data_IF_931257653591
#
_entry.id   IF_931257653591
#
_cell.length_a   1.000
_cell.length_b   1.000
_cell.length_c   1.000
_cell.angle_alpha   90.00
_cell.angle_beta   90.00
_cell.angle_gamma   90.00
#
_symmetry.space_group_name_H-M   'P 1'
#
loop_
_entity.id
_entity.type
_entity.pdbx_description
1 polymer ?
#
# COMPACT_ATOMS: atom_id res chain seq x y z
N UNK A 1 11.82 3.92 9.77
CA UNK A 1 10.32 4.04 10.39
C UNK A 1 10.13 3.23 11.08
N UNK A 2 9.89 1.74 11.21
CA UNK A 2 9.54 1.12 12.43
C UNK A 2 10.33 1.18 13.56
N UNK A 3 11.77 1.39 13.61
CA UNK A 3 12.55 1.31 14.63
C UNK A 3 12.74 2.29 15.24
N UNK A 4 12.23 3.60 14.99
CA UNK A 4 11.97 5.03 15.34
C UNK A 4 10.65 5.11 16.04
N UNK A 5 9.57 4.89 14.77
CA UNK A 5 8.62 5.12 15.48
C UNK A 5 8.15 3.92 16.74
N UNK A 6 8.49 3.09 17.32
CA UNK A 6 8.70 2.56 18.39
C UNK A 6 8.74 2.43 19.62
N UNK A 7 10.50 3.61 19.00
CA UNK A 7 10.93 4.14 19.99
C UNK A 7 10.22 5.81 20.84
N UNK A 8 9.58 6.28 19.46
CA UNK A 8 9.26 7.43 19.75
C UNK A 8 7.14 7.41 20.58
N UNK A 9 6.36 6.41 19.90
CA UNK A 9 5.56 5.87 20.66
C UNK A 9 5.67 5.32 22.21
N UNK A 10 6.36 4.54 22.43
CA UNK A 10 6.78 3.78 23.73
C UNK A 10 6.23 2.46 23.46
N UNK A 11 5.82 2.38 22.24
CA UNK A 11 5.05 0.93 21.74
C UNK A 11 6.39 -0.10 20.97
N UNK A 12 5.57 -1.35 20.91
CA UNK A 12 6.58 -2.42 20.96
C UNK A 12 6.78 -2.38 19.02
N UNK A 13 7.50 -2.75 18.41
CA UNK A 13 8.23 -2.26 16.96
C UNK A 13 6.92 -2.95 16.08
N UNK A 14 6.57 -4.21 16.78
CA UNK A 14 5.81 -5.00 16.09
C UNK A 14 4.01 -4.06 15.88
N UNK A 15 3.89 -3.57 16.53
CA UNK A 15 2.66 -2.27 16.59
C UNK A 15 2.86 -1.58 15.35
N UNK A 16 3.84 -0.59 15.38
CA UNK A 16 4.19 0.00 14.45
C UNK A 16 4.72 -0.80 13.08
N UNK A 17 5.03 -2.05 13.09
CA UNK A 17 5.34 -2.73 11.52
C UNK A 17 3.17 -2.97 11.29
N UNK A 18 2.93 -3.96 12.00
CA UNK A 18 1.23 -3.99 12.03
C UNK A 18 0.20 -2.26 11.44
N UNK A 19 0.87 -1.41 11.78
CA UNK A 19 -0.12 -0.30 11.31
C UNK A 19 0.11 0.13 10.06
N UNK A 20 1.54 0.03 10.01
CA UNK A 20 2.03 0.05 8.26
C UNK A 20 1.72 -1.22 7.73
N UNK A 21 1.67 -2.47 7.73
CA UNK A 21 0.90 -3.19 7.17
C UNK A 21 -0.56 -2.61 7.22
N UNK A 22 -1.54 -2.38 7.66
CA UNK A 22 -2.80 -1.99 7.84
C UNK A 22 -2.84 -0.85 6.61
N UNK A 23 -2.07 0.23 6.88
CA UNK A 23 -1.97 1.41 5.80
C UNK A 23 -1.89 0.92 4.74
N UNK A 24 -1.24 -0.29 4.18
CA UNK A 24 -0.81 -0.62 2.93
C UNK A 24 -1.85 -1.77 2.32
N UNK A 25 -2.36 -2.32 3.79
CA UNK A 25 -4.04 -3.83 2.89
C UNK A 25 -4.85 -2.23 2.96
N UNK A 26 -5.32 -1.34 3.49
CA UNK A 26 -6.24 -0.26 2.68
C UNK A 26 -5.70 0.34 1.77
N UNK A 27 -4.74 0.37 1.20
CA UNK A 27 -4.43 1.18 0.20
C UNK A 27 -4.39 0.06 -0.98
N UNK A 28 -3.96 -0.93 -1.21
CA UNK A 28 -4.52 -2.46 -2.08
C UNK A 28 -5.90 -2.35 -2.09
N UNK A 29 -6.82 -1.95 -1.46
CA UNK A 29 -8.04 -2.55 -1.04
C UNK A 29 -8.62 -1.66 -2.48
N UNK A 30 -8.26 0.36 -1.74
CA UNK A 30 -8.42 1.55 -2.43
C UNK A 30 -8.53 1.49 -4.09
N UNK A 31 -6.85 1.03 -4.15
CA UNK A 31 -7.08 0.52 -5.93
C UNK A 31 -7.50 -0.34 -6.33
N UNK A 32 -7.49 -1.28 -5.54
CA UNK A 32 -8.44 -2.51 -6.17
C UNK A 32 -10.19 -2.30 -6.60
N UNK A 33 -10.75 -1.35 -5.65
CA UNK A 33 -11.67 -0.55 -5.93
C UNK A 33 -11.97 0.43 -6.94
N UNK A 34 -10.79 0.88 -7.57
CA UNK A 34 -10.51 2.10 -8.57
C UNK A 34 -10.52 0.57 -9.91
N UNK A 35 -10.61 -0.23 -9.83
CA UNK A 35 -10.36 -1.08 -11.22
C UNK A 35 -11.38 -1.86 -11.29
N UNK A 36 -12.12 -1.96 -10.23
CA UNK A 36 -13.18 -3.09 -10.41
C UNK A 36 -14.50 -2.49 -11.89
N UNK A 37 -14.72 -0.83 -12.07
CA UNK A 37 -15.36 -0.73 -12.87
C UNK A 37 -15.29 -0.94 -14.15
N UNK A 38 -13.56 -1.51 -14.55
CA UNK A 38 -13.28 -1.76 -15.77
C UNK A 38 -13.28 -3.09 -16.16
N UNK A 39 -13.62 -4.02 -15.00
CA UNK A 39 -14.46 -5.55 -15.55
C UNK A 39 -15.71 -5.16 -16.28
N UNK A 40 -16.25 -4.05 -15.97
CA UNK A 40 -17.34 -3.81 -16.95
C UNK A 40 -17.75 -3.80 -18.24
N UNK A 41 -16.21 -2.80 -18.51
CA UNK A 41 -15.90 -2.63 -20.40
C UNK A 41 -15.21 -3.80 -20.76
N UNK A 42 -15.20 -4.77 -20.07
CA UNK A 42 -14.50 -6.36 -20.94
C UNK A 42 -15.87 -6.96 -21.81
N UNK A 43 -15.05 -6.99 -23.21
CA UNK A 43 -15.57 -7.09 -24.59
C UNK A 43 -15.91 -6.01 -25.30
N UNK A 44 -15.21 -4.54 -24.78
CA UNK A 44 -15.49 -3.66 -26.31
C UNK A 44 -14.01 -4.00 -26.47
N UNK A 45 -14.11 -3.05 -27.89
CA UNK A 45 -13.05 -3.55 -28.94
C UNK A 45 -11.70 -2.66 -28.38
N UNK A 46 -12.20 -1.53 -27.56
CA UNK A 46 -11.37 -0.72 -27.15
C UNK A 46 -10.07 -1.29 -26.25
N UNK A 47 -10.05 -1.80 -25.59
CA UNK A 47 -9.28 -2.57 -24.44
C UNK A 47 -8.59 -3.71 -25.07
N UNK A 48 -7.21 -3.33 -25.02
CA UNK A 48 -6.41 -4.36 -25.39
C UNK A 48 -6.63 -5.64 -24.30
N UNK A 49 -5.94 -6.86 -25.52
CA UNK A 49 -6.41 -8.39 -24.78
C UNK A 49 -5.26 -8.48 -23.07
N UNK A 50 -4.10 -8.09 -23.37
CA UNK A 50 -3.26 -7.82 -22.57
C UNK A 50 -3.78 -7.19 -21.34
N UNK A 51 -4.45 -5.86 -21.38
CA UNK A 51 -5.12 -4.82 -20.31
C UNK A 51 -6.44 -5.88 -19.70
N UNK A 52 -6.90 -6.77 -20.50
CA UNK A 52 -8.12 -7.42 -19.75
C UNK A 52 -7.46 -8.23 -18.81
N UNK A 53 -6.04 -9.52 -18.96
CA UNK A 53 -5.53 -9.94 -18.22
C UNK A 53 -5.01 -9.48 -16.66
N UNK A 54 -4.80 -8.36 -16.83
CA UNK A 54 -4.04 -7.66 -15.72
C UNK A 54 -4.96 -6.82 -14.82
N UNK A 55 -6.30 -6.52 -15.60
CA UNK A 55 -7.26 -6.00 -14.65
C UNK A 55 -8.25 -7.47 -14.12
N UNK A 56 -8.04 -8.60 -14.69
CA UNK A 56 -8.45 -9.57 -13.89
C UNK A 56 -7.68 -9.93 -13.17
N UNK A 57 -6.20 -10.20 -13.07
CA UNK A 57 -5.49 -10.87 -12.27
C UNK A 57 -5.46 -9.71 -10.96
N UNK A 58 -5.22 -8.62 -10.92
CA UNK A 58 -5.88 -7.48 -9.91
C UNK A 58 -6.92 -7.28 -9.46
N UNK A 59 -8.07 -7.69 -10.07
CA UNK A 59 -9.26 -8.04 -9.62
C UNK A 59 -9.74 -9.14 -8.89
N UNK A 60 -8.70 -10.55 -9.16
CA UNK A 60 -8.56 -11.31 -8.08
C UNK A 60 -7.89 -11.24 -7.05
N UNK A 61 -6.84 -10.59 -6.72
CA UNK A 61 -5.72 -9.73 -5.79
C UNK A 61 -6.41 -9.40 -4.97
N UNK A 62 -7.44 -8.19 -5.36
CA UNK A 62 -8.29 -7.45 -4.82
C UNK A 62 -9.24 -8.39 -4.16
N UNK A 63 -10.00 -9.50 -4.75
CA UNK A 63 -11.04 -10.37 -4.24
C UNK A 63 -10.55 -11.12 -2.55
N UNK A 64 -8.96 -11.68 -3.17
CA UNK A 64 -8.39 -12.37 -2.11
C UNK A 64 -8.24 -11.40 -1.19
N UNK A 65 -7.54 -10.33 -1.20
CA UNK A 65 -7.40 -9.56 -0.03
C UNK A 65 -8.46 -8.94 1.00
N UNK A 66 -9.70 -8.79 0.28
CA UNK A 66 -10.82 -8.47 0.67
C UNK A 66 -11.37 -9.57 1.30
N UNK A 67 -11.69 -10.82 0.98
CA UNK A 67 -11.87 -11.81 1.79
C UNK A 67 -10.57 -12.04 2.71
N UNK A 68 -9.54 -11.85 2.63
CA UNK A 68 -8.54 -11.91 3.89
C UNK A 68 -9.03 -10.95 5.05
N UNK A 69 -9.28 -9.47 4.64
CA UNK A 69 -9.78 -8.68 5.48
C UNK A 69 -11.17 -9.03 6.17
N UNK A 70 -12.19 -9.46 5.62
CA UNK A 70 -13.57 -9.82 5.92
C UNK A 70 -13.36 -11.22 6.69
N UNK A 71 -12.90 -12.38 6.62
CA UNK A 71 -12.48 -13.34 6.94
C UNK A 71 -11.57 -13.77 8.10
N UNK A 72 -11.10 -12.43 8.48
CA UNK A 72 -9.92 -11.86 9.60
C UNK A 72 -10.20 -12.92 10.71
N UNK A 73 -11.46 -12.58 11.15
CA UNK A 73 -11.98 -13.49 12.37
C UNK A 73 -12.01 -14.59 12.53
N UNK A 74 -13.00 -15.26 11.13
CA UNK A 74 -12.90 -16.65 10.88
C UNK A 74 -11.84 -17.38 10.77
N UNK A 75 -10.60 -17.16 9.44
CA UNK A 75 -8.85 -17.22 9.83
C UNK A 75 -8.76 -16.94 11.43
N UNK A 76 -8.64 -16.64 12.40
CA UNK A 76 -8.27 -16.30 13.47
C UNK A 76 -8.71 -17.90 14.46
N UNK A 77 -10.45 -17.58 14.19
CA UNK A 77 -10.89 -19.28 15.11
C UNK A 77 -10.31 -20.48 14.76
N UNK A 78 -10.39 -20.33 13.19
CA UNK A 78 -9.78 -21.44 12.62
C UNK A 78 -7.91 -21.89 12.71
N UNK A 79 -7.15 -20.33 12.85
CA UNK A 79 -6.25 -20.80 13.32
C UNK A 79 -5.85 -21.33 15.05
N UNK A 80 -6.79 -20.98 15.73
CA UNK A 80 -7.13 -21.21 17.14
C UNK A 80 -7.35 -22.74 17.47
N UNK A 81 -8.11 -23.09 16.37
CA UNK A 81 -8.89 -24.74 16.20
C UNK A 81 -7.91 -25.43 15.07
N UNK A 82 -6.86 -25.34 14.63
CA UNK A 82 -5.65 -25.98 13.91
C UNK A 82 -4.91 -25.81 15.04
N UNK A 83 -4.47 -24.94 16.40
CA UNK A 83 -3.59 -25.17 17.00
C UNK A 83 -3.69 -26.15 18.22
N UNK A 84 -5.02 -25.78 18.22
CA UNK A 84 -5.96 -26.59 19.42
C UNK A 84 -5.15 -28.20 19.36
N UNK A 85 -5.12 -28.70 18.32
CA UNK A 85 -5.16 -29.89 17.19
C UNK A 85 -3.13 -30.03 17.08
N UNK A 86 -2.12 -29.28 17.05
CA UNK A 86 -1.28 -29.58 17.13
C UNK A 86 -0.17 -29.47 17.91
N UNK A 87 -0.26 -28.65 19.03
CA UNK A 87 0.27 -28.80 20.52
C UNK A 87 1.19 -27.83 20.25
N UNK A 88 1.54 -27.02 19.09
CA UNK A 88 2.73 -25.84 18.49
C UNK A 88 2.64 -24.81 20.01
N UNK A 89 3.98 -24.95 20.85
CA UNK A 89 4.33 -23.37 21.38
C UNK A 89 4.08 -22.60 21.45
N UNK A 90 3.10 -21.98 20.51
CA UNK A 90 2.89 -20.54 20.41
C UNK A 90 2.56 -19.90 21.32
N UNK A 91 3.33 -18.96 22.20
CA UNK A 91 3.24 -18.15 23.63
C UNK A 91 2.32 -17.22 22.92
N UNK A 92 1.47 -16.94 24.23
CA UNK A 92 0.02 -15.47 24.21
C UNK A 92 0.82 -14.19 23.84
N UNK A 93 2.00 -14.04 22.98
CA UNK A 93 2.86 -13.21 22.50
C UNK A 93 2.11 -13.23 21.24
N UNK A 94 1.89 -14.03 20.16
CA UNK A 94 1.23 -14.43 18.62
C UNK A 94 -0.08 -13.85 18.73
N UNK A 95 -0.31 -14.00 19.70
CA UNK A 95 -2.11 -14.00 19.76
C UNK A 95 -2.43 -11.97 20.15
N UNK A 96 -1.85 -12.11 21.19
CA UNK A 96 -1.64 -10.18 21.46
C UNK A 96 -1.51 -9.61 20.53
N UNK A 97 -0.23 -10.14 19.07
CA UNK A 97 -0.13 -9.52 18.34
C UNK A 97 -1.14 -9.55 17.36
N UNK A 98 -1.68 -10.38 17.23
CA UNK A 98 -2.68 -10.23 15.60
C UNK A 98 -4.22 -9.63 16.15
N UNK A 99 -3.97 -9.51 17.27
CA UNK A 99 -5.40 -9.13 18.15
C UNK A 99 -5.11 -7.13 17.84
N UNK A 100 -3.87 -6.69 18.47
CA UNK A 100 -3.73 -5.53 17.87
C UNK A 100 -3.81 -5.17 16.28
N UNK A 101 -3.05 -6.11 15.89
CA UNK A 101 -3.47 -6.21 14.35
C UNK A 101 -4.87 -5.44 13.62
N UNK A 102 -5.87 -6.49 14.29
CA UNK A 102 -7.07 -6.13 13.95
C UNK A 102 -7.83 -4.94 14.53
N UNK A 103 -7.32 -4.83 15.83
CA UNK A 103 -7.80 -3.66 16.57
C UNK A 103 -7.17 -2.39 15.97
N UNK A 104 -6.22 -2.44 14.94
CA UNK A 104 -5.92 -1.13 14.87
C UNK A 104 -6.52 -0.97 13.53
N UNK A 105 -7.36 -2.18 12.83
CA UNK A 105 -8.59 -1.53 12.13
C UNK A 105 -9.52 -0.86 12.38
N UNK A 106 -9.91 -0.96 13.88
CA UNK A 106 -11.35 -0.61 13.97
C UNK A 106 -11.40 0.73 14.26
N UNK A 107 -10.43 1.75 14.05
CA UNK A 107 -10.51 3.26 14.21
C UNK A 107 -11.20 3.85 12.41
N UNK A 108 -10.75 3.07 11.47
CA UNK A 108 -11.63 3.07 9.81
C UNK A 108 -12.91 2.71 10.32
N UNK A 109 -13.89 1.98 11.05
CA UNK A 109 -14.88 1.45 11.13
C UNK A 109 -15.33 2.77 12.04
N UNK A 110 -15.22 3.45 12.90
CA UNK A 110 -15.67 4.93 12.88
C UNK A 110 -16.95 5.18 12.30
N UNK A 111 -17.81 5.16 12.01
CA UNK A 111 -19.14 5.36 10.95
C UNK A 111 -19.43 6.73 10.60
N UNK A 112 -18.96 7.47 11.52
CA UNK A 112 -19.03 9.11 12.01
C UNK A 112 -17.92 9.91 11.04
N UNK A 113 -16.92 9.29 11.12
CA UNK A 113 -15.21 9.60 10.34
C UNK A 113 -14.94 9.15 8.98
N UNK A 114 -15.69 7.84 8.80
CA UNK A 114 -15.08 7.31 7.54
C UNK A 114 -15.83 8.03 6.76
N UNK A 115 -17.01 8.64 6.09
CA UNK A 115 -16.71 9.15 4.98
C UNK A 115 -16.25 10.61 4.46
N UNK A 116 -15.54 10.88 5.55
CA UNK A 116 -14.59 12.11 5.69
C UNK A 116 -13.16 11.92 5.60
N UNK A 117 -12.95 10.59 5.78
CA UNK A 117 -11.61 9.84 5.61
C UNK A 117 -11.52 9.24 4.22
N UNK A 118 -12.86 8.61 3.73
CA UNK A 118 -12.58 8.10 2.53
C UNK A 118 -12.61 9.64 1.73
N UNK A 119 -13.32 10.73 1.43
CA UNK A 119 -13.31 11.54 0.72
C UNK A 119 -11.86 11.93 0.39
N UNK A 120 -10.95 12.37 1.58
CA UNK A 120 -9.33 12.78 1.76
C UNK A 120 -8.72 11.23 0.66
N UNK A 121 -9.02 10.27 1.00
CA UNK A 121 -8.56 9.74 0.71
C UNK A 121 -8.70 9.28 -0.67
N UNK A 122 -9.87 9.26 -1.14
CA UNK A 122 -9.88 9.51 -3.15
C UNK A 122 -9.44 10.86 -3.36
N UNK A 123 -9.66 12.29 -3.06
CA UNK A 123 -9.26 13.25 -3.80
C UNK A 123 -7.31 12.98 -3.73
N UNK A 124 -6.63 12.37 -2.74
CA UNK A 124 -5.17 11.87 -2.33
C UNK A 124 -5.00 11.23 -3.82
N UNK A 125 -5.68 10.15 -3.87
CA UNK A 125 -5.57 9.25 -5.05
C UNK A 125 -5.65 9.93 -6.81
N UNK A 126 -6.71 10.49 -6.28
CA UNK A 126 -7.29 11.52 -7.78
C UNK A 126 -5.57 12.61 -7.90
N UNK A 127 -4.97 13.19 -6.99
CA UNK A 127 -4.00 13.84 -7.42
C UNK A 127 -2.87 13.23 -7.83
N UNK A 128 -2.21 11.72 -6.98
CA UNK A 128 -1.77 10.84 -7.80
C UNK A 128 -1.78 10.41 -8.71
N UNK A 129 -3.06 10.30 -9.58
CA UNK A 129 -3.02 10.05 -10.46
C UNK A 129 -2.75 10.86 -11.60
N UNK A 130 -3.01 12.26 -11.87
CA UNK A 130 -2.68 13.14 -12.04
C UNK A 130 -1.46 13.33 -12.65
N UNK A 131 -0.71 13.25 -11.25
CA UNK A 131 0.68 13.40 -11.06
C UNK A 131 1.35 11.95 -12.65
N UNK A 132 0.72 10.74 -12.40
CA UNK A 132 0.94 9.53 -13.18
C UNK A 132 0.77 9.82 -14.79
N UNK A 133 -0.45 10.79 -14.99
CA UNK A 133 -1.05 11.64 -16.04
C UNK A 133 0.21 12.32 -16.60
N UNK A 134 0.57 13.46 -15.86
CA UNK A 134 1.66 14.09 -16.47
C UNK A 134 2.97 13.25 -16.64
N UNK A 135 3.59 12.03 -16.18
CA UNK A 135 4.82 11.61 -16.36
C UNK A 135 4.41 11.15 -17.24
N UNK A 136 3.45 10.10 -18.02
CA UNK A 136 3.39 9.88 -18.86
C UNK A 136 3.54 10.97 -20.30
N UNK A 137 2.20 11.76 -20.19
CA UNK A 137 2.91 13.09 -21.32
C UNK A 137 3.89 13.88 -21.50
N UNK A 138 4.70 13.57 -20.22
CA UNK A 138 6.53 14.27 -20.47
C UNK A 138 7.06 12.99 -21.60
N UNK A 139 6.67 12.16 -21.42
CA UNK A 139 7.26 11.11 -22.49
C UNK A 139 6.54 10.74 -24.04
N UNK A 140 5.77 11.72 -24.20
CA UNK A 140 4.30 11.40 -25.09
C UNK A 140 3.63 10.59 -25.63
N UNK A 141 3.20 9.72 -24.32
CA UNK A 141 2.65 8.78 -23.95
C UNK A 141 0.93 9.06 -23.64
N UNK A 142 0.07 8.91 -24.50
CA UNK A 142 -1.58 9.75 -23.78
C UNK A 142 -1.99 8.48 -23.03
N UNK A 143 -2.18 8.23 -22.35
CA UNK A 143 -3.03 7.26 -21.36
C UNK A 143 -4.55 7.45 -21.13
N UNK A 144 -5.26 6.64 -21.52
CA UNK A 144 -6.52 6.01 -21.22
C UNK A 144 -6.62 6.13 -19.80
N UNK A 145 -8.12 6.34 -19.33
CA UNK A 145 -8.10 6.68 -17.63
C UNK A 145 -7.85 5.12 -16.94
N UNK A 146 -7.95 3.85 -17.55
CA UNK A 146 -7.52 2.53 -17.24
C UNK A 146 -6.07 2.83 -17.30
N UNK A 147 -5.48 2.61 -18.18
CA UNK A 147 -4.20 3.10 -18.22
C UNK A 147 -3.32 3.79 -17.50
N UNK A 148 -4.36 4.63 -17.07
CA UNK A 148 -3.18 5.75 -15.76
C UNK A 148 -3.59 4.96 -14.67
N UNK A 149 -4.77 4.60 -14.29
CA UNK A 149 -5.10 3.54 -13.29
C UNK A 149 -4.07 1.97 -12.82
N UNK A 150 -3.81 1.70 -14.04
CA UNK A 150 -3.23 0.67 -13.84
C UNK A 150 -1.63 1.04 -13.64
N UNK A 151 -1.04 2.15 -14.44
CA UNK A 151 0.00 2.65 -13.79
C UNK A 151 0.20 3.01 -12.57
N UNK A 152 -1.07 3.32 -12.33
CA UNK A 152 -0.51 3.86 -10.59
C UNK A 152 -0.72 2.27 -9.33
N UNK A 153 -1.62 1.51 -9.95
CA UNK A 153 -1.41 0.39 -9.44
C UNK A 153 -0.31 -0.58 -9.85
N UNK A 154 0.31 -0.56 -10.89
CA UNK A 154 1.28 -1.38 -11.21
C UNK A 154 2.76 -0.95 -9.92
N UNK A 155 2.74 0.07 -10.06
CA UNK A 155 3.55 0.83 -9.44
C UNK A 155 3.00 0.52 -7.34
N UNK A 156 2.08 0.73 -7.33
CA UNK A 156 1.64 0.24 -5.67
C UNK A 156 1.83 -0.84 -5.62
N UNK A 157 1.47 -1.91 -6.46
CA UNK A 157 1.61 -2.83 -5.82
C UNK A 157 3.11 -3.83 -5.95
N UNK A 158 3.15 -3.30 -7.09
CA UNK A 158 4.75 -3.82 -6.71
C UNK A 158 5.68 -3.66 -5.90
N UNK A 159 5.42 -2.42 -5.23
CA UNK A 159 5.71 -2.28 -3.51
C UNK A 159 5.69 -2.43 -2.86
N UNK A 160 4.40 -3.66 -2.73
CA UNK A 160 4.01 -4.26 -1.78
C UNK A 160 5.22 -5.40 -1.58
N UNK A 161 6.13 -5.94 -2.55
CA UNK A 161 6.89 -6.69 -2.58
C UNK A 161 8.20 -6.26 -2.05
N UNK A 162 8.50 -7.62 -0.88
CA UNK A 162 9.27 -7.04 0.08
C UNK A 162 10.92 -7.84 -0.50
N UNK A 163 11.27 -7.47 -1.21
CA UNK A 163 11.96 -7.85 -2.05
C UNK A 163 13.26 -7.06 -1.98
N UNK A 164 13.00 -6.12 -2.01
CA UNK A 164 14.33 -5.28 -2.15
C UNK A 164 14.03 -3.46 -0.98
N UNK A 165 14.63 -2.94 -0.04
CA UNK A 165 14.77 -1.91 0.90
C UNK A 165 14.53 -0.66 -0.24
N UNK A 166 13.12 -0.13 -0.80
CA UNK A 166 12.67 0.86 -1.09
C UNK A 166 12.57 0.28 -2.47
N UNK A 167 12.11 -0.96 -2.51
CA UNK A 167 11.28 -1.41 -3.90
C UNK A 167 12.40 -1.04 -5.18
N UNK A 168 13.49 -0.36 -4.56
CA UNK A 168 14.39 -0.15 -5.98
C UNK A 168 14.63 -1.05 -6.61
N UNK A 169 14.49 -1.46 -8.15
CA UNK A 169 14.54 -2.28 -8.60
C UNK A 169 13.35 -3.30 -9.09
N UNK A 170 12.73 -3.85 -8.35
CA UNK A 170 11.32 -4.63 -8.32
C UNK A 170 10.09 -3.50 -8.38
N UNK A 171 9.82 -2.32 -8.01
CA UNK A 171 9.22 -1.69 -9.06
C UNK A 171 9.53 -1.75 -10.25
N UNK A 172 10.36 -0.98 -11.03
CA UNK A 172 11.10 -0.93 -12.16
C UNK A 172 11.05 -2.18 -13.15
N UNK A 173 11.50 -3.01 -12.49
CA UNK A 173 11.36 -4.51 -13.15
C UNK A 173 9.77 -4.89 -13.32
N UNK A 174 8.74 -5.01 -12.29
CA UNK A 174 7.32 -5.14 -12.61
C UNK A 174 6.67 -4.14 -12.93
N UNK A 175 6.48 -3.18 -12.61
CA UNK A 175 5.93 -1.81 -13.39
C UNK A 175 6.17 -1.88 -15.15
N UNK A 176 7.29 -1.45 -15.11
CA UNK A 176 7.39 -1.17 -16.88
C UNK A 176 6.89 -2.50 -17.76
N UNK A 177 6.92 -3.77 -16.78
CA UNK A 177 6.84 -4.84 -17.88
C UNK A 177 5.10 -5.00 -17.58
N UNK A 178 4.03 -4.53 -17.01
CA UNK A 178 2.96 -4.91 -16.80
C UNK A 178 2.49 -3.60 -18.13
N UNK A 179 3.12 -2.07 -17.90
CA UNK A 179 2.87 -1.05 -18.62
C UNK A 179 2.78 -1.87 -19.90
N UNK A 180 4.06 -2.28 -20.67
CA UNK A 180 4.27 -2.84 -21.84
C UNK A 180 3.35 -4.00 -22.23
N UNK A 181 3.04 -4.91 -21.74
CA UNK A 181 1.91 -5.75 -21.38
C UNK A 181 0.57 -5.32 -21.87
N UNK A 182 0.32 -4.36 -20.92
CA UNK A 182 -1.07 -3.58 -20.99
C UNK A 182 -1.33 -2.64 -22.26
N UNK A 183 -0.09 -2.60 -23.03
CA UNK A 183 -0.32 -2.01 -24.36
C UNK A 183 0.14 0.32 -23.79
N UNK A 184 0.61 0.17 -22.90
CA UNK A 184 0.53 1.94 -22.48
C UNK A 184 1.94 2.23 -23.43
N UNK A 185 2.86 1.68 -23.94
CA UNK A 185 3.50 1.48 -25.04
C UNK A 185 4.43 0.29 -24.99
N UNK A 186 4.99 0.06 -26.72
CA UNK A 186 5.46 -0.99 -27.46
C UNK A 186 6.95 -0.71 -26.78
N UNK A 187 7.37 0.30 -26.14
CA UNK A 187 8.97 0.59 -25.50
C UNK A 187 9.49 -0.14 -24.39
N UNK A 188 9.87 -0.28 -23.93
CA UNK A 188 10.21 -0.69 -22.93
C UNK A 188 10.77 0.02 -21.87
N UNK A 189 12.08 0.56 -22.58
CA UNK A 189 13.06 1.75 -22.01
C UNK A 189 12.29 2.78 -22.01
N UNK A 190 11.05 3.45 -22.26
CA UNK A 190 9.98 4.33 -22.34
C UNK A 190 9.20 3.93 -21.30
N UNK A 191 8.85 2.95 -20.78
CA UNK A 191 8.10 2.06 -19.66
C UNK A 191 8.60 2.44 -18.35
N UNK A 192 10.58 1.89 -18.92
CA UNK A 192 10.99 1.88 -17.57
C UNK A 192 11.30 3.58 -17.26
N UNK A 193 11.37 4.02 -18.10
CA UNK A 193 11.83 5.99 -17.95
C UNK A 193 10.62 6.01 -16.66
N UNK A 194 9.46 6.11 -17.08
CA UNK A 194 8.50 6.57 -17.02
C UNK A 194 8.21 5.64 -15.38
N UNK A 195 8.38 4.77 -15.34
CA UNK A 195 8.34 3.75 -14.19
C UNK A 195 9.27 4.91 -13.08
N UNK A 196 10.62 4.68 -13.57
CA UNK A 196 11.74 5.09 -12.39
C UNK A 196 11.34 6.94 -12.50
N UNK A 197 11.27 7.40 -13.20
CA UNK A 197 10.79 8.84 -12.62
C UNK A 197 9.55 9.43 -11.89
N UNK A 198 8.50 8.50 -11.97
CA UNK A 198 7.73 8.40 -10.80
C UNK A 198 8.19 8.06 -9.57
N UNK A 199 9.00 7.12 -9.54
CA UNK A 199 9.64 6.75 -8.36
C UNK A 199 10.65 7.51 -7.87
N UNK A 200 11.52 8.08 -8.31
CA UNK A 200 12.00 9.28 -7.85
C UNK A 200 11.48 10.63 -7.51
N UNK A 201 10.20 10.70 -8.22
CA UNK A 201 9.40 11.83 -7.79
C UNK A 201 8.43 11.52 -6.32
N UNK A 202 8.20 10.71 -6.42
CA UNK A 202 7.41 9.63 -5.35
C UNK A 202 8.56 9.36 -3.53
N UNK A 203 10.33 9.58 -4.25
CA UNK A 203 10.81 9.43 -2.67
C UNK A 203 10.98 11.22 -2.92
N UNK A 204 10.96 12.41 -3.86
CA UNK A 204 11.63 13.65 -3.40
C UNK A 204 9.93 13.85 -2.99
N UNK A 205 9.06 13.49 -3.39
CA UNK A 205 7.56 14.59 -2.29
C UNK A 205 6.92 13.83 -1.41
N UNK A 206 7.46 12.81 -1.27
CA UNK A 206 6.92 11.93 -0.25
C UNK A 206 7.84 11.75 0.96
N UNK A 207 8.54 11.16 0.01
CA UNK A 207 10.73 10.69 1.25
C UNK A 207 10.89 11.73 1.77
N UNK A 208 11.10 12.76 0.72
CA UNK A 208 12.53 14.11 2.00
C UNK A 208 11.28 14.74 2.81
N UNK A 209 10.18 15.29 2.36
CA UNK A 209 9.17 15.89 3.79
C UNK A 209 9.30 14.98 4.74
N UNK A 210 8.87 13.54 4.61
CA UNK A 210 8.80 13.03 5.70
C UNK A 210 9.96 12.64 6.44
N UNK A 211 11.22 12.30 5.61
CA UNK A 211 12.63 12.31 6.23
C UNK A 211 13.20 13.33 7.06
N UNK A 212 12.53 14.84 6.24
CA UNK A 212 13.34 16.11 7.25
C UNK A 212 12.24 16.59 8.23
N UNK A 213 10.84 16.32 8.75
CA UNK A 213 10.19 16.23 9.84
C UNK A 213 10.68 15.09 10.63
N UNK A 214 11.25 13.77 10.16
CA UNK A 214 12.03 13.18 11.41
C UNK A 214 13.00 13.51 11.70
N UNK A 215 13.85 14.36 11.53
CA UNK A 215 14.91 14.40 11.53
C UNK A 215 14.93 15.73 12.37
N UNK A 216 14.24 16.75 11.70
CA UNK A 216 13.58 18.18 12.81
C UNK A 216 13.30 17.30 14.24
N UNK A 217 12.06 16.67 14.56
CA UNK A 217 11.20 16.58 15.40
C UNK A 217 12.55 15.52 16.89
N UNK A 218 13.48 14.65 15.96
CA UNK A 218 14.31 14.16 16.37
C UNK A 218 14.74 14.34 18.16
N UNK A 219 15.33 16.00 18.00
CA UNK A 219 15.87 16.67 19.43
C UNK A 219 14.46 16.78 20.43
N UNK A 220 13.70 17.10 20.35
CA UNK A 220 12.43 17.91 20.57
C UNK A 220 11.65 16.26 20.90
N UNK A 221 11.99 14.71 20.43
CA UNK A 221 11.45 13.48 20.87
C UNK A 221 12.22 12.75 22.12
N UNK A 222 13.62 13.51 21.99
CA UNK A 222 14.75 12.96 22.82
C UNK A 222 14.68 13.61 24.35
N UNK A 223 13.81 15.14 24.31
CA UNK A 223 13.68 15.55 25.71
C UNK A 223 12.50 15.06 26.34
N UNK A 224 11.05 14.71 25.45
CA UNK A 224 10.58 14.25 26.01
C UNK A 224 10.43 12.63 26.58
N UNK A 225 11.57 11.66 26.02
CA UNK A 225 11.52 10.84 26.65
C UNK A 225 12.47 10.65 27.89
N UNK A 226 13.51 11.51 27.89
CA UNK A 226 14.34 11.87 29.32
C UNK A 226 13.08 12.55 30.40
N UNK A 227 12.36 13.39 29.90
CA UNK A 227 11.35 14.01 31.15
C UNK A 227 10.48 12.77 32.04
N UNK A 228 10.04 12.05 30.52
CA UNK A 228 8.70 10.50 31.35
C UNK A 228 9.76 9.51 32.01
N UNK A 229 10.80 9.45 32.09
CA UNK A 229 11.84 8.85 32.66
C UNK A 229 11.76 9.21 34.09
N UNK A 230 12.23 11.10 34.49
CA UNK A 230 12.42 11.61 35.41
C UNK A 230 10.88 11.67 36.45
N UNK A 231 9.92 11.52 35.38
CA UNK A 231 7.87 11.38 36.20
C UNK A 231 8.15 9.84 36.84
N UNK A 232 8.69 9.06 36.56
CA UNK A 232 8.86 7.45 37.18
C UNK A 232 10.07 7.07 38.05
N UNK A 233 10.99 8.01 38.41
CA UNK A 233 11.85 8.07 39.48
C UNK A 233 11.41 8.37 40.89
#
# INVERSE_FOLDING_TARGET
>A
RAHMGAKLTGEKRTLVLATIANERLADGVMLSLMLLPFLFSIGNDEVSNGLMWVVVLFALAAVAFGAVLLLREQLFSLFDTFHGKLQWKSTDYTRNRIRLFLHGLSPLFSLKRFPIVLLWSVLVWLVELTVYIAVATSYDVELSLAQAIIFLAAVNFSSLIPAAPGGIGVIEAIASHILVAVGVTQDFEIALAMVLSQHVIQYIVVGAPGAFVMFSWRSKLEEIEEDTQLEHE
#
